data_IF_909756961427
#
_entry.id   IF_909756961427
#
_cell.length_a   1.000
_cell.length_b   1.000
_cell.length_c   1.000
_cell.angle_alpha   90.00
_cell.angle_beta   90.00
_cell.angle_gamma   90.00
#
_symmetry.space_group_name_H-M   'P 1'
#
loop_
_entity.id
_entity.type
_entity.pdbx_description
1 polymer ?
#
# COMPACT_ATOMS: atom_id res chain seq x y z
N UNK A 1 -102.07 40.07 0.43
CA UNK A 1 -101.06 39.50 1.23
C UNK A 1 -99.69 40.15 0.50
N UNK A 2 -99.09 40.97 0.25
CA UNK A 2 -97.66 40.92 -0.05
C UNK A 2 -96.19 40.06 0.61
N UNK A 3 -95.94 38.91 -0.09
CA UNK A 3 -95.04 38.11 0.30
C UNK A 3 -93.55 39.06 0.08
N UNK A 4 -93.03 39.01 1.74
CA UNK A 4 -92.06 40.11 1.43
C UNK A 4 -90.93 39.16 1.26
N UNK A 5 -90.08 39.62 -0.31
CA UNK A 5 -89.02 39.44 -0.68
C UNK A 5 -87.85 39.07 -0.02
N UNK A 6 -87.25 38.53 0.54
CA UNK A 6 -85.62 38.61 1.36
C UNK A 6 -84.80 37.96 0.02
N UNK A 7 -84.02 38.76 0.08
CA UNK A 7 -82.72 38.36 -0.99
C UNK A 7 -81.68 38.34 0.06
N UNK A 8 -81.29 37.01 -0.47
CA UNK A 8 -80.01 36.65 0.52
C UNK A 8 -78.74 37.24 -0.66
N UNK A 9 -78.27 38.20 0.01
CA UNK A 9 -76.46 37.66 -0.80
C UNK A 9 -75.10 37.36 -0.14
N UNK A 10 -74.43 36.76 -0.85
CA UNK A 10 -73.10 35.99 -0.18
C UNK A 10 -71.86 36.63 -0.64
N UNK A 11 -71.05 36.64 0.21
CA UNK A 11 -69.37 37.52 -0.15
C UNK A 11 -68.60 36.07 0.19
N UNK A 12 -67.87 35.63 -0.70
CA UNK A 12 -67.09 34.63 -0.73
C UNK A 12 -65.79 35.02 -0.81
N UNK A 13 -64.64 35.35 -0.27
CA UNK A 13 -63.49 36.02 -0.74
C UNK A 13 -62.19 35.43 -0.02
N UNK A 14 -61.25 35.45 -0.86
CA UNK A 14 -59.66 35.13 0.02
C UNK A 14 -58.77 36.03 -0.39
N UNK A 15 -58.09 36.55 1.20
CA UNK A 15 -56.85 37.09 0.99
C UNK A 15 -55.69 35.92 1.21
N UNK A 16 -54.52 36.31 0.25
CA UNK A 16 -53.34 35.49 0.75
C UNK A 16 -52.36 36.01 0.67
N UNK A 17 -50.90 35.78 1.06
CA UNK A 17 -49.50 36.15 0.62
C UNK A 17 -49.00 34.76 0.95
N UNK A 18 -47.66 34.67 -0.29
CA UNK A 18 -46.82 33.62 -0.22
C UNK A 18 -45.32 34.10 1.10
N UNK A 19 -45.24 33.20 1.27
CA UNK A 19 -43.70 33.43 2.23
C UNK A 19 -43.23 32.45 1.65
N UNK A 20 -40.98 32.67 1.70
CA UNK A 20 -40.72 31.40 2.20
C UNK A 20 -40.92 30.46 2.70
N UNK A 21 -40.52 29.27 2.44
CA UNK A 21 -40.91 27.69 3.20
C UNK A 21 -39.89 27.63 4.28
N UNK A 22 -39.98 27.18 5.53
CA UNK A 22 -39.60 27.62 6.82
C UNK A 22 -39.03 26.25 7.02
N UNK A 23 -37.78 25.87 6.76
CA UNK A 23 -37.41 24.13 7.71
C UNK A 23 -36.75 24.44 8.72
N UNK A 24 -36.64 23.31 9.66
CA UNK A 24 -36.32 23.58 11.11
C UNK A 24 -34.89 22.76 11.88
N UNK A 25 -34.19 22.41 10.89
CA UNK A 25 -33.12 21.30 10.50
C UNK A 25 -32.50 21.92 9.75
N UNK A 26 -31.22 21.89 9.45
CA UNK A 26 -30.32 22.45 8.73
C UNK A 26 -29.07 20.71 8.83
N UNK A 27 -28.57 20.19 8.10
CA UNK A 27 -27.44 19.49 8.14
C UNK A 27 -26.21 20.13 8.09
N UNK A 28 -25.17 19.55 9.04
CA UNK A 28 -23.88 20.58 9.05
C UNK A 28 -23.25 19.43 7.65
N UNK A 29 -23.00 20.78 7.03
CA UNK A 29 -22.69 20.12 5.78
C UNK A 29 -21.50 18.66 6.01
N UNK A 30 -22.74 17.62 5.30
CA UNK A 30 -22.19 16.18 5.23
C UNK A 30 -21.42 16.62 3.94
N UNK A 31 -19.95 16.73 3.94
CA UNK A 31 -18.48 16.41 2.90
C UNK A 31 -18.53 15.42 2.96
N UNK A 32 -19.24 14.61 1.54
CA UNK A 32 -19.09 13.02 1.77
C UNK A 32 -17.22 12.61 1.57
N UNK A 33 -17.47 11.66 2.77
CA UNK A 33 -16.46 10.93 2.85
C UNK A 33 -16.22 10.22 1.88
N UNK A 34 -15.46 10.29 0.59
CA UNK A 34 -14.62 9.80 -0.69
C UNK A 34 -13.65 9.05 0.07
N UNK A 35 -14.15 7.75 0.85
CA UNK A 35 -12.82 6.45 0.79
C UNK A 35 -13.15 6.08 -0.56
N UNK A 36 -12.20 6.50 -1.46
CA UNK A 36 -11.54 6.03 -2.19
C UNK A 36 -10.01 5.05 -1.85
N UNK A 37 -10.23 3.71 -1.49
CA UNK A 37 -9.68 2.99 -1.58
C UNK A 37 -8.60 3.03 -2.91
N UNK A 38 -8.32 4.03 -3.63
CA UNK A 38 -7.76 4.08 -4.65
C UNK A 38 -6.25 2.60 -5.09
N UNK A 39 -6.64 1.78 -5.52
CA UNK A 39 -6.02 0.41 -6.00
C UNK A 39 -4.90 1.14 -6.62
N UNK A 40 -3.46 1.52 -5.83
CA UNK A 40 -2.35 2.36 -6.36
C UNK A 40 -1.75 0.86 -6.93
N UNK A 41 -1.66 1.04 -8.18
CA UNK A 41 -0.81 0.03 -9.27
C UNK A 41 0.21 -0.54 -8.63
N UNK A 42 0.46 -1.73 -8.74
CA UNK A 42 1.73 -2.58 -8.81
C UNK A 42 2.67 -2.00 -9.74
N UNK A 43 3.92 -1.25 -9.21
CA UNK A 43 4.82 -0.79 -9.79
C UNK A 43 6.67 -1.15 -9.57
N UNK A 44 7.25 -1.50 -10.54
CA UNK A 44 8.71 -2.28 -10.33
C UNK A 44 9.56 -0.80 -9.73
N UNK A 45 9.89 -1.58 -8.48
CA UNK A 45 10.96 -0.52 -7.80
C UNK A 45 12.29 -0.73 -8.00
N UNK A 46 13.40 -0.34 -8.72
CA UNK A 46 14.41 -0.70 -8.73
C UNK A 46 15.24 0.98 -8.38
N UNK A 47 15.69 0.19 -7.12
CA UNK A 47 17.16 0.48 -6.67
C UNK A 47 17.98 1.08 -7.14
N UNK A 48 18.35 2.09 -6.88
CA UNK A 48 19.85 2.66 -7.75
C UNK A 48 20.70 2.20 -7.63
N UNK A 49 21.24 1.48 -8.52
CA UNK A 49 23.00 0.79 -8.42
C UNK A 49 23.58 1.26 -7.28
N UNK A 50 24.05 0.44 -6.59
CA UNK A 50 24.84 0.47 -5.46
C UNK A 50 26.10 0.12 -6.16
N UNK A 51 27.01 1.38 -6.15
CA UNK A 51 28.46 1.21 -6.65
C UNK A 51 28.79 0.16 -6.55
N UNK A 52 29.71 -0.35 -7.45
CA UNK A 52 30.57 -1.56 -7.40
C UNK A 52 31.84 -1.65 -6.52
N UNK A 53 32.00 -2.14 -5.07
CA UNK A 53 32.93 -1.88 -3.98
C UNK A 53 34.31 -2.67 -4.67
N UNK A 54 35.16 -2.33 -4.62
CA UNK A 54 36.20 -3.34 -4.33
C UNK A 54 36.44 -3.22 -2.53
N UNK A 55 36.84 -4.44 -2.47
CA UNK A 55 37.13 -4.49 -0.60
C UNK A 55 38.56 -5.25 -0.79
N UNK A 56 39.26 -5.15 -0.49
CA UNK A 56 40.94 -5.73 0.02
C UNK A 56 40.44 -6.56 1.35
N UNK A 57 40.25 -7.97 1.12
CA UNK A 57 39.50 -8.81 1.33
C UNK A 57 40.60 -9.43 2.58
N UNK A 58 42.05 -9.01 2.75
CA UNK A 58 42.65 -9.51 3.49
C UNK A 58 44.51 -8.67 3.49
N UNK A 59 45.19 -8.10 4.19
CA UNK A 59 46.57 -7.60 4.33
C UNK A 59 47.22 -8.79 4.77
N UNK A 60 47.71 -10.04 4.46
CA UNK A 60 48.30 -10.98 5.17
C UNK A 60 49.72 -10.69 4.68
N UNK A 61 50.40 -9.92 6.15
CA UNK A 61 51.49 -9.65 6.14
C UNK A 61 52.85 -10.96 5.79
N UNK A 62 53.42 -10.87 4.60
CA UNK A 62 54.13 -12.14 4.30
C UNK A 62 55.16 -12.57 5.73
N UNK A 63 55.33 -13.96 5.64
CA UNK A 63 55.63 -14.90 6.97
C UNK A 63 56.76 -15.60 6.37
N UNK A 64 57.76 -16.08 7.36
CA UNK A 64 58.84 -16.96 7.19
C UNK A 64 58.71 -17.89 7.52
N UNK A 65 58.17 -19.20 6.72
CA UNK A 65 57.72 -20.37 7.19
C UNK A 65 59.09 -21.49 6.97
N UNK A 66 59.70 -21.99 8.61
CA UNK A 66 60.79 -22.42 8.62
C UNK A 66 60.20 -24.51 8.48
N UNK A 67 60.38 -25.16 7.98
CA UNK A 67 60.58 -26.48 7.62
C UNK A 67 61.07 -27.38 8.90
N UNK A 68 60.70 -28.30 9.35
CA UNK A 68 60.87 -28.99 10.78
C UNK A 68 62.75 -29.15 11.49
N UNK A 69 62.64 -28.56 12.38
CA UNK A 69 64.17 -29.05 12.77
C UNK A 69 64.13 -31.10 12.76
N UNK A 70 65.09 -31.30 12.15
CA UNK A 70 65.73 -32.42 12.55
C UNK A 70 65.80 -33.70 11.58
N UNK A 71 67.34 -33.21 10.59
CA UNK A 71 67.09 -34.67 9.47
C UNK A 71 68.51 -35.12 9.58
N UNK A 72 69.45 -35.48 10.47
CA UNK A 72 70.57 -35.44 10.53
C UNK A 72 70.59 -36.78 11.79
N UNK A 73 71.12 -37.99 10.49
CA UNK A 73 71.12 -39.44 10.94
C UNK A 73 72.15 -39.98 10.51
N UNK A 74 73.28 -40.62 11.45
CA UNK A 74 74.70 -41.85 11.11
C UNK A 74 73.88 -43.04 10.34
N UNK A 75 74.44 -42.92 9.10
CA UNK A 75 73.83 -44.34 8.35
C UNK A 75 75.25 -45.16 8.24
N UNK A 76 75.20 -46.26 8.67
CA UNK A 76 76.34 -46.91 8.40
C UNK A 76 76.65 -47.79 6.92
N UNK A 77 76.98 -47.75 6.15
CA UNK A 77 76.91 -48.24 4.86
C UNK A 77 77.82 -49.50 4.42
N UNK A 78 78.30 -49.95 5.44
CA UNK A 78 79.01 -51.01 5.41
C UNK A 78 79.54 -52.07 6.24
N UNK A 79 79.01 -53.44 5.91
CA UNK A 79 79.22 -54.67 7.03
C UNK A 79 80.50 -55.75 6.95
N UNK A 80 81.37 -55.96 7.34
CA UNK A 80 82.30 -56.68 7.82
C UNK A 80 82.42 -57.82 6.59
N UNK A 81 83.50 -57.95 5.33
CA UNK A 81 83.23 -58.74 4.50
C UNK A 81 84.12 -59.98 5.50
N UNK A 82 83.38 -61.05 5.45
CA UNK A 82 84.43 -62.17 5.67
C UNK A 82 84.55 -63.53 4.20
N UNK A 83 85.76 -63.05 4.41
CA UNK A 83 86.44 -64.34 3.23
C UNK A 83 87.21 -65.71 4.17
N UNK A 84 86.07 -66.41 3.31
CA UNK A 84 86.38 -67.91 4.14
C UNK A 84 87.75 -68.25 3.85
N UNK A 85 88.48 -68.59 4.84
CA UNK A 85 89.84 -68.78 4.70
C UNK A 85 90.76 -69.44 3.83
N UNK A 86 90.03 -69.69 3.24
CA UNK A 86 91.18 -70.18 1.40
C UNK A 86 91.32 -68.87 0.22
N UNK A 87 90.44 -68.26 0.63
CA UNK A 87 89.81 -67.10 -0.57
C UNK A 87 90.79 -66.28 -0.83
N UNK A 88 91.80 -65.50 -0.02
CA UNK A 88 92.83 -64.62 -0.27
C UNK A 88 93.96 -65.31 -0.55
N UNK A 89 94.57 -65.47 -1.77
CA UNK A 89 95.79 -65.89 -2.64
C UNK A 89 96.44 -65.05 -3.33
N UNK A 90 97.48 -64.37 -2.77
CA UNK A 90 98.28 -63.49 -3.32
C UNK A 90 99.37 -64.56 -4.13
N UNK A 91 99.31 -64.76 -5.72
CA UNK A 91 100.92 -65.24 -6.45
C UNK A 91 101.46 -63.95 -6.78
N UNK A 92 103.13 -63.93 -6.74
CA UNK A 92 103.83 -63.32 -7.15
C UNK A 92 103.62 -64.38 -8.74
N UNK A 93 104.24 -63.13 -9.89
CA UNK A 93 104.02 -64.12 -10.82
C UNK A 93 105.86 -64.40 -10.62
N UNK A 94 106.12 -65.35 -11.88
CA UNK A 94 107.27 -66.63 -11.81
C UNK A 94 108.61 -65.12 -11.71
N UNK A 95 109.42 -65.50 -11.05
CA UNK A 95 111.15 -64.91 -10.86
C UNK A 95 111.45 -65.69 -11.98
N UNK A 96 112.26 -64.71 -13.01
CA UNK A 96 112.92 -64.92 -13.82
C UNK A 96 114.26 -65.98 -14.08
N UNK A 97 114.38 -67.06 -13.23
CA UNK A 97 115.32 -67.09 -12.66
C UNK A 97 116.03 -68.89 -12.80
N UNK A 98 116.86 -69.62 -13.98
CA UNK A 98 116.81 -70.61 -13.85
C UNK A 98 117.13 -71.57 -13.33
N UNK A 99 116.04 -71.99 -12.36
CA UNK A 99 115.79 -72.98 -10.90
C UNK A 99 114.56 -73.24 -11.05
N UNK A 100 114.02 -74.00 -11.54
CA UNK A 100 112.47 -74.24 -11.62
C UNK A 100 111.85 -73.22 -10.76
N UNK A 101 110.25 -72.77 -11.75
CA UNK A 101 109.60 -72.17 -11.64
C UNK A 101 108.73 -72.23 -10.06
N UNK A 102 108.71 -71.77 -9.31
CA UNK A 102 107.54 -71.84 -7.92
C UNK A 102 106.97 -70.66 -7.78
N UNK A 103 105.76 -70.65 -7.11
CA UNK A 103 104.90 -69.39 -6.52
C UNK A 103 105.27 -69.22 -4.89
N UNK A 104 105.45 -68.02 -4.56
CA UNK A 104 105.45 -67.62 -3.19
C UNK A 104 103.74 -67.61 -2.72
N UNK A 105 103.47 -68.26 -1.63
CA UNK A 105 101.98 -68.39 -0.73
C UNK A 105 102.30 -67.48 0.11
N UNK A 106 101.78 -66.10 -0.16
CA UNK A 106 101.39 -65.40 1.58
C UNK A 106 100.25 -65.75 2.03
N UNK A 107 100.19 -66.70 3.07
CA UNK A 107 98.93 -66.45 4.04
C UNK A 107 99.12 -65.49 4.69
N UNK A 108 97.96 -64.78 4.72
CA UNK A 108 97.32 -63.95 6.08
C UNK A 108 96.60 -64.71 6.96
N UNK A 109 97.91 -65.40 7.68
CA UNK A 109 97.63 -65.81 9.11
C UNK A 109 96.21 -64.97 9.93
N UNK A 110 95.01 -65.61 9.99
CA UNK A 110 94.03 -65.03 11.07
C UNK A 110 92.34 -65.24 10.80
N UNK A 111 91.38 -64.72 11.03
CA UNK A 111 89.94 -65.73 11.25
C UNK A 111 89.37 -65.43 9.57
N UNK A 112 89.96 -64.91 8.79
CA UNK A 112 89.89 -63.89 7.18
C UNK A 112 89.10 -62.92 7.20
N UNK A 113 88.91 -61.91 8.22
CA UNK A 113 88.45 -60.97 8.62
C UNK A 113 89.21 -59.54 8.43
N UNK A 114 89.02 -58.89 6.88
CA UNK A 114 89.16 -58.03 6.81
C UNK A 114 88.51 -56.47 7.48
N UNK A 115 88.44 -56.28 8.93
CA UNK A 115 87.57 -55.42 8.92
C UNK A 115 87.93 -53.95 8.97
N UNK A 116 87.02 -53.55 8.15
CA UNK A 116 87.05 -51.97 7.67
C UNK A 116 85.66 -51.64 7.76
N UNK A 117 85.39 -50.69 7.95
CA UNK A 117 84.53 -49.64 8.45
C UNK A 117 83.82 -48.21 7.46
N UNK A 118 83.15 -47.63 7.11
CA UNK A 118 83.10 -46.25 6.43
C UNK A 118 82.10 -45.84 6.78
N UNK A 119 82.09 -44.70 7.45
CA UNK A 119 80.79 -44.00 8.28
C UNK A 119 80.61 -42.37 7.35
N UNK A 120 79.81 -42.18 7.09
CA UNK A 120 79.33 -40.74 5.99
C UNK A 120 78.21 -40.26 7.71
N UNK A 121 78.83 -39.05 7.90
CA UNK A 121 78.36 -37.84 8.66
C UNK A 121 77.40 -37.23 8.08
N UNK A 122 75.96 -36.94 7.92
CA UNK A 122 75.88 -35.59 7.33
C UNK A 122 75.18 -34.63 8.37
N UNK A 123 75.71 -33.25 8.35
CA UNK A 123 75.37 -32.11 9.63
C UNK A 123 73.83 -31.93 9.27
N UNK A 124 73.40 -32.01 10.62
CA UNK A 124 71.66 -31.10 10.44
C UNK A 124 71.92 -29.51 9.91
N UNK A 125 71.32 -29.33 8.83
CA UNK A 125 71.20 -28.27 8.33
C UNK A 125 69.37 -27.76 8.37
N UNK A 126 69.10 -26.66 8.08
CA UNK A 126 67.63 -26.19 8.03
C UNK A 126 67.51 -25.49 6.59
N UNK A 127 66.34 -25.80 5.93
CA UNK A 127 65.73 -24.40 4.73
C UNK A 127 65.20 -23.55 5.27
N UNK A 128 65.28 -22.55 4.86
CA UNK A 128 64.29 -21.58 4.74
C UNK A 128 64.06 -21.21 3.34
N UNK A 129 62.78 -20.79 3.20
CA UNK A 129 61.91 -20.42 2.27
C UNK A 129 60.85 -19.03 2.52
N UNK A 130 60.99 -17.69 1.98
CA UNK A 130 60.66 -16.97 1.79
C UNK A 130 59.21 -16.35 1.31
N UNK A 131 57.98 -16.07 1.38
CA UNK A 131 56.85 -15.79 0.54
C UNK A 131 57.07 -14.90 0.57
N UNK A 132 57.24 -13.76 -0.59
CA UNK A 132 56.82 -12.41 -0.81
C UNK A 132 55.62 -11.90 -0.69
N UNK A 133 55.26 -10.26 -0.27
CA UNK A 133 54.12 -10.44 0.62
C UNK A 133 53.00 -9.90 -0.50
N UNK A 134 52.06 -10.78 -0.79
CA UNK A 134 50.97 -10.56 -1.65
C UNK A 134 49.64 -10.14 -1.71
N UNK A 135 48.77 -9.56 -1.98
CA UNK A 135 47.57 -8.90 -1.98
C UNK A 135 46.51 -10.15 -2.94
N UNK A 136 45.13 -9.97 -2.19
CA UNK A 136 43.95 -10.20 -3.15
C UNK A 136 43.37 -9.27 -3.18
N UNK A 137 43.00 -9.31 -4.42
CA UNK A 137 41.37 -8.28 -5.05
C UNK A 137 40.45 -9.25 -4.97
N UNK A 138 38.98 -8.56 -5.12
CA UNK A 138 38.17 -9.05 -5.23
C UNK A 138 37.19 -8.32 -6.12
N UNK A 139 36.93 -8.29 -7.20
CA UNK A 139 36.21 -7.25 -7.61
C UNK A 139 34.73 -7.89 -8.49
N UNK A 140 33.82 -7.02 -7.70
CA UNK A 140 31.84 -7.62 -7.60
C UNK A 140 31.59 -6.29 -8.61
N UNK A 141 31.35 -6.37 -9.68
CA UNK A 141 30.41 -5.91 -10.55
C UNK A 141 29.52 -5.02 -10.37
N UNK A 142 28.87 -3.89 -10.39
CA UNK A 142 28.07 -3.03 -10.65
C UNK A 142 26.62 -3.85 -11.04
N UNK A 143 26.03 -4.26 -10.18
CA UNK A 143 24.57 -4.88 -10.23
C UNK A 143 23.49 -4.10 -9.81
N UNK A 144 22.50 -4.81 -10.32
CA UNK A 144 20.88 -4.22 -9.99
C UNK A 144 20.17 -5.44 -8.90
N UNK A 145 19.67 -5.06 -8.18
CA UNK A 145 18.34 -5.76 -7.65
C UNK A 145 16.59 -4.96 -8.05
N UNK A 146 15.60 -6.07 -8.52
CA UNK A 146 14.45 -5.86 -9.50
C UNK A 146 13.81 -6.72 -8.49
N UNK A 147 12.86 -5.52 -8.14
CA UNK A 147 11.95 -6.04 -7.02
C UNK A 147 9.95 -6.00 -7.56
N UNK A 148 9.54 -6.77 -8.06
CA UNK A 148 8.34 -6.82 -8.33
C UNK A 148 7.53 -6.49 -7.17
N UNK A 149 6.47 -5.34 -7.29
CA UNK A 149 5.50 -5.20 -5.46
C UNK A 149 4.03 -5.53 -6.67
N UNK A 150 3.19 -6.80 -6.13
CA UNK A 150 1.97 -6.89 -7.36
C UNK A 150 1.22 -5.69 -6.73
N UNK A 151 0.07 -5.71 -7.41
CA UNK A 151 -1.19 -4.77 -6.72
C UNK A 151 -1.99 -5.35 -5.92
N UNK A 152 -1.60 -4.44 -4.73
CA UNK A 152 -2.19 -4.63 -3.78
C UNK A 152 -3.70 -3.74 -3.17
N UNK A 153 -4.50 -4.24 -1.81
CA UNK A 153 -5.46 -2.99 -1.70
C UNK A 153 -5.26 -2.53 -0.23
N UNK A 154 -5.47 -1.20 -0.01
CA UNK A 154 -5.45 -0.53 1.42
C UNK A 154 -6.93 -1.00 1.88
N UNK A 155 -7.31 -1.47 3.19
CA UNK A 155 -8.52 -1.52 3.70
C UNK A 155 -8.21 -0.19 4.73
N UNK A 156 -9.14 0.38 4.57
CA UNK A 156 -9.34 1.84 5.41
C UNK A 156 -10.47 1.90 6.24
N UNK A 157 -10.85 1.59 7.34
CA UNK A 157 -11.86 1.42 8.68
C UNK A 157 -12.19 3.15 8.64
N UNK A 158 -13.55 3.46 8.52
CA UNK A 158 -13.79 4.20 8.92
C UNK A 158 -14.99 4.10 10.73
N UNK A 159 -14.50 5.07 11.46
CA UNK A 159 -15.54 4.21 12.61
C UNK A 159 -16.73 5.15 12.21
N UNK A 160 -17.95 4.97 13.11
CA UNK A 160 -18.79 5.09 13.20
C UNK A 160 -19.48 6.66 13.20
N UNK A 161 -19.50 7.41 12.68
CA UNK A 161 -19.66 8.77 13.32
C UNK A 161 -20.91 9.11 12.68
N UNK A 162 -21.17 10.16 13.84
CA UNK A 162 -23.02 11.21 13.48
C UNK A 162 -22.33 12.44 13.02
N UNK A 163 -23.06 13.14 12.17
CA UNK A 163 -23.66 14.11 11.72
C UNK A 163 -24.34 15.33 12.47
N UNK A 164 -23.75 16.47 13.15
CA UNK A 164 -24.30 17.27 13.70
C UNK A 164 -25.77 17.55 12.81
N UNK A 165 -27.04 17.71 13.86
CA UNK A 165 -27.88 18.61 13.37
C UNK A 165 -28.24 20.18 13.94
N UNK A 166 -28.12 21.29 12.74
CA UNK A 166 -28.41 22.59 13.72
C UNK A 166 -30.06 22.78 13.85
N UNK A 167 -30.46 22.85 14.77
CA UNK A 167 -31.77 23.31 15.13
C UNK A 167 -32.09 25.22 14.71
N UNK A 168 -32.81 25.07 13.95
CA UNK A 168 -32.73 26.88 13.79
C UNK A 168 -33.90 27.13 12.44
N UNK A 169 -34.56 28.15 12.75
CA UNK A 169 -35.35 28.76 11.63
C UNK A 169 -34.97 28.80 10.14
N UNK A 170 -34.60 28.07 9.25
CA UNK A 170 -33.97 28.13 7.62
C UNK A 170 -35.39 28.37 6.87
N UNK A 171 -34.96 29.26 6.29
CA UNK A 171 -35.99 30.17 5.16
C UNK A 171 -35.27 29.78 3.61
N UNK A 172 -36.13 28.87 2.87
CA UNK A 172 -35.79 29.00 1.23
C UNK A 172 -35.14 30.03 0.81
N UNK A 173 -34.08 30.07 0.25
CA UNK A 173 -33.72 31.54 -0.70
C UNK A 173 -34.43 31.90 -1.67
N UNK A 174 -34.96 31.16 -2.30
CA UNK A 174 -36.07 31.10 -3.59
C UNK A 174 -37.91 30.98 -2.81
N UNK A 175 -38.87 32.11 -3.65
CA UNK A 175 -39.68 32.44 -3.08
C UNK A 175 -40.90 31.77 -4.29
N UNK A 176 -42.03 31.21 -4.17
CA UNK A 176 -42.52 30.74 -5.00
C UNK A 176 -43.23 32.36 -5.49
N UNK A 177 -43.70 32.21 -7.09
CA UNK A 177 -43.90 33.07 -8.01
C UNK A 177 -45.31 32.83 -8.09
N UNK A 178 -45.94 31.92 -8.15
CA UNK A 178 -47.50 31.36 -8.45
C UNK A 178 -47.97 31.01 -7.53
N UNK A 179 -49.59 30.80 -6.64
CA UNK A 179 -50.23 30.25 -6.38
C UNK A 179 -51.79 30.00 -7.20
N UNK A 180 -52.06 28.58 -7.51
CA UNK A 180 -53.18 28.36 -8.53
C UNK A 180 -53.92 27.97 -7.42
N UNK A 181 -55.37 28.81 -7.33
CA UNK A 181 -56.59 28.49 -6.68
C UNK A 181 -57.69 27.78 -7.20
N UNK A 182 -58.06 26.98 -6.72
CA UNK A 182 -59.15 26.35 -7.11
C UNK A 182 -60.37 26.01 -5.65
N UNK A 183 -62.21 26.32 -6.51
CA UNK A 183 -62.68 26.18 -5.66
C UNK A 183 -63.96 25.09 -5.95
N UNK A 184 -63.94 23.90 -4.89
CA UNK A 184 -64.58 22.82 -5.47
C UNK A 184 -64.07 22.08 -7.14
N UNK A 185 -62.80 22.33 -7.20
CA UNK A 185 -61.87 21.73 -8.53
C UNK A 185 -62.22 22.43 -9.37
N UNK A 186 -63.37 24.00 -9.76
CA UNK A 186 -63.16 24.93 -10.83
C UNK A 186 -61.95 25.51 -10.63
N UNK A 187 -60.90 26.53 -11.33
CA UNK A 187 -59.85 26.90 -11.65
C UNK A 187 -60.35 28.66 -11.48
N UNK A 188 -59.81 29.15 -10.32
CA UNK A 188 -59.84 30.39 -10.09
C UNK A 188 -59.28 31.44 -11.23
N UNK A 189 -59.38 32.36 -11.89
CA UNK A 189 -58.51 32.98 -12.99
C UNK A 189 -57.98 34.30 -12.09
N UNK A 190 -57.20 33.83 -11.11
CA UNK A 190 -55.78 35.14 -11.16
C UNK A 190 -54.79 33.68 -10.44
N UNK A 191 -53.91 35.07 -10.75
CA UNK A 191 -52.03 34.94 -11.29
C UNK A 191 -51.20 35.71 -10.20
N UNK A 192 -50.55 35.60 -9.40
CA UNK A 192 -49.80 36.02 -8.48
C UNK A 192 -49.52 35.57 -7.00
N UNK A 193 -48.48 35.88 -6.71
CA UNK A 193 -48.27 35.55 -5.05
C UNK A 193 -48.67 36.40 -3.75
N UNK A 194 -49.36 37.31 -4.23
CA UNK A 194 -50.25 38.02 -3.20
C UNK A 194 -51.15 38.28 -3.86
N UNK A 195 -52.59 38.51 -3.30
CA UNK A 195 -54.44 38.37 -3.83
C UNK A 195 -54.55 38.91 -2.21
N UNK A 196 -55.81 40.15 -2.72
CA UNK A 196 -56.32 40.78 -1.54
C UNK A 196 -58.32 40.43 -2.37
N UNK A 197 -59.14 40.06 -1.33
CA UNK A 197 -60.43 39.97 -1.73
C UNK A 197 -60.77 39.33 -3.02
N UNK A 198 -59.94 38.77 -2.97
CA UNK A 198 -59.83 37.60 -4.43
C UNK A 198 -61.74 36.71 -4.54
N UNK A 199 -62.66 37.12 -5.24
CA UNK A 199 -64.12 36.88 -5.51
C UNK A 199 -63.94 34.82 -5.79
N UNK A 200 -64.18 34.50 -4.68
CA UNK A 200 -64.63 32.77 -4.83
C UNK A 200 -66.20 32.39 -5.18
N UNK A 201 -67.46 33.16 -5.37
CA UNK A 201 -68.37 33.02 -5.26
C UNK A 201 -68.83 32.42 -6.56
N UNK A 202 -68.57 32.70 -7.53
CA UNK A 202 -68.24 31.84 -8.71
C UNK A 202 -68.06 30.91 -9.40
N UNK A 203 -67.00 30.50 -8.36
CA UNK A 203 -66.28 29.55 -8.74
C UNK A 203 -66.92 28.17 -7.48
N UNK A 204 -67.94 28.42 -6.75
CA UNK A 204 -68.20 27.36 -5.88
C UNK A 204 -69.44 26.64 -6.66
N UNK A 205 -69.61 25.49 -6.23
CA UNK A 205 -70.87 24.27 -6.74
C UNK A 205 -71.73 25.25 -6.35
N UNK A 206 -73.05 25.34 -7.47
CA UNK A 206 -74.43 25.82 -7.35
C UNK A 206 -75.39 24.79 -7.80
N UNK A 207 -76.81 24.84 -7.10
CA UNK A 207 -77.69 24.30 -7.36
C UNK A 207 -78.32 24.89 -8.64
N UNK A 208 -79.60 23.80 -9.61
CA UNK A 208 -80.13 24.71 -10.34
C UNK A 208 -80.55 25.66 -10.69
N UNK A 209 -80.71 26.01 -9.38
CA UNK A 209 -81.93 28.00 -8.86
C UNK A 209 -80.10 28.59 -8.88
N UNK A 210 -79.21 28.33 -9.13
CA UNK A 210 -78.20 29.30 -9.34
C UNK A 210 -77.59 29.80 -7.18
N UNK A 211 -78.25 29.09 -6.30
CA UNK A 211 -78.22 29.03 -5.13
C UNK A 211 -76.82 27.86 -4.96
N UNK A 212 -75.88 28.61 -3.63
CA UNK A 212 -74.62 27.58 -3.08
C UNK A 212 -75.11 26.38 -2.68
N UNK A 213 -74.54 25.13 -2.87
CA UNK A 213 -75.29 23.81 -2.57
C UNK A 213 -74.71 24.19 -1.32
N UNK A 214 -75.48 23.16 -0.16
CA UNK A 214 -74.96 23.19 1.22
C UNK A 214 -74.43 21.81 1.21
N UNK A 215 -72.98 22.08 2.07
CA UNK A 215 -72.35 20.92 2.24
C UNK A 215 -70.80 22.03 2.58
N UNK A 216 -69.75 20.50 2.40
CA UNK A 216 -68.30 20.79 2.13
C UNK A 216 -68.11 21.77 1.03
N UNK A 217 -67.50 22.64 1.07
CA UNK A 217 -66.59 23.20 -0.15
C UNK A 217 -65.12 23.33 -0.05
N UNK A 218 -64.55 23.27 -0.98
CA UNK A 218 -63.21 22.76 -0.73
C UNK A 218 -62.34 24.22 -1.55
N UNK A 219 -61.35 24.73 -0.91
CA UNK A 219 -60.81 25.68 -1.69
C UNK A 219 -59.39 24.94 -1.57
N UNK A 220 -58.80 24.85 -2.62
CA UNK A 220 -57.04 24.94 -3.09
C UNK A 220 -56.42 25.33 -3.06
N UNK A 221 -54.91 25.96 -2.44
CA UNK A 221 -54.31 26.45 -2.87
C UNK A 221 -52.96 25.70 -2.97
N UNK A 222 -52.47 25.60 -4.46
CA UNK A 222 -51.39 24.91 -4.89
C UNK A 222 -50.19 26.10 -5.33
N UNK A 223 -49.05 26.20 -4.54
CA UNK A 223 -48.05 26.96 -4.98
C UNK A 223 -47.02 26.17 -6.13
N UNK A 224 -47.02 27.31 -7.14
CA UNK A 224 -46.06 26.32 -8.07
C UNK A 224 -44.62 25.75 -7.84
N UNK A 225 -43.89 26.38 -6.59
CA UNK A 225 -42.87 25.91 -5.68
C UNK A 225 -42.99 25.90 -4.17
N UNK A 226 -42.09 25.54 -3.59
CA UNK A 226 -42.02 25.08 -1.99
C UNK A 226 -41.60 26.54 -1.25
N UNK A 227 -42.97 26.91 -0.58
CA UNK A 227 -43.69 28.10 0.14
C UNK A 227 -44.57 28.19 1.16
N UNK A 228 -44.67 28.90 1.95
CA UNK A 228 -45.71 28.66 2.97
C UNK A 228 -46.78 30.01 2.48
N UNK A 229 -48.03 29.63 2.93
CA UNK A 229 -49.02 30.22 2.29
C UNK A 229 -49.62 30.47 3.45
N UNK A 230 -50.16 32.38 4.01
CA UNK A 230 -50.72 32.99 4.99
C UNK A 230 -52.22 33.19 3.70
N UNK A 231 -53.27 32.81 4.41
CA UNK A 231 -54.68 32.74 4.05
C UNK A 231 -55.92 32.92 4.95
N UNK A 232 -56.58 33.96 4.64
CA UNK A 232 -57.72 34.47 5.08
C UNK A 232 -58.86 34.26 4.54
N UNK A 233 -60.04 33.66 4.83
CA UNK A 233 -61.03 32.89 4.18
C UNK A 233 -62.12 34.42 4.84
N UNK A 234 -62.87 35.02 3.97
CA UNK A 234 -63.50 35.87 4.56
C UNK A 234 -65.17 35.45 3.68
N UNK A 235 -66.24 35.29 4.69
CA UNK A 235 -67.44 34.33 4.51
C UNK A 235 -68.28 36.01 5.22
N UNK A 236 -69.09 36.52 4.09
CA UNK A 236 -70.04 37.08 4.70
C UNK A 236 -71.53 36.82 4.07
N UNK A 237 -72.68 37.13 5.21
CA UNK A 237 -73.93 36.96 4.78
C UNK A 237 -74.90 38.37 4.81
N UNK A 238 -75.12 38.85 3.74
CA UNK A 238 -76.37 40.07 4.08
C UNK A 238 -77.67 39.40 3.40
N UNK A 239 -78.44 40.03 4.50
CA UNK A 239 -79.63 39.52 4.07
C UNK A 239 -80.76 41.11 4.05
N UNK A 240 -81.54 41.14 2.65
CA UNK A 240 -81.86 42.34 2.43
C UNK A 240 -83.46 42.28 2.35
N UNK A 241 -84.23 43.30 3.14
CA UNK A 241 -85.82 43.13 2.98
C UNK A 241 -85.84 44.07 1.85
N UNK A 242 -86.62 43.54 0.41
CA UNK A 242 -87.69 44.55 -0.12
C UNK A 242 -88.93 44.92 0.09
N UNK A 243 -88.82 46.22 0.91
CA UNK A 243 -90.16 46.80 1.14
C UNK A 243 -90.29 47.44 -0.08
N UNK A 244 -91.45 47.16 -1.15
CA UNK A 244 -91.69 47.76 -2.61
C UNK A 244 -93.08 48.13 -2.06
N UNK A 245 -93.55 49.19 -1.67
CA UNK A 245 -94.86 49.63 -1.94
C UNK A 245 -95.03 51.30 -2.50
N UNK A 246 -95.21 51.55 -3.57
CA UNK A 246 -95.67 52.94 -4.13
C UNK A 246 -96.54 53.74 -3.48
N UNK A 247 -96.16 54.38 -2.17
CA UNK A 247 -96.77 54.69 -1.52
C UNK A 247 -97.68 56.09 -1.97
#
# INVERSE_FOLDING_TARGET
MGATLLTIEEELAIKKRMRKFRGYSKATAGGGSIVKSTGGGGGTVKSTSSGGASTQTSSSGGGTSKSTESGGSTTVTSTTKIFPKEVLQISSGPSSDSQSEHTHLVNISGDGRFDHAHSVSVPAHSHSFNVPNHVHSVSIPAHTHDIDLPNHTHEIELPNHVHEIIHGIFLLEDKPTDVEIRVDGNLVNFSGTNGDRINLIDYIEKDSNGKITRGKHEVTLLPNERGRIEAQLITRLFIRSHIGGNY
#
